data_IF_205747833230
#
_entry.id   IF_205747833230
#
_cell.length_a   1.000
_cell.length_b   1.000
_cell.length_c   1.000
_cell.angle_alpha   90.00
_cell.angle_beta   90.00
_cell.angle_gamma   90.00
#
_symmetry.space_group_name_H-M   'P 1'
#
loop_
_entity.id
_entity.type
_entity.pdbx_description
1 polymer ?
#
# COMPACT_ATOMS: atom_id res chain seq x y z
N UNK A 1 -37.73 9.50 -31.85
CA UNK A 1 -36.67 8.84 -31.14
C UNK A 1 -35.44 9.35 -32.03
N UNK A 2 -34.88 9.06 -33.58
CA UNK A 2 -33.90 9.58 -33.92
C UNK A 2 -33.09 11.23 -33.46
N UNK A 3 -34.34 12.18 -32.88
CA UNK A 3 -33.59 12.93 -32.11
C UNK A 3 -32.42 13.28 -30.63
N UNK A 4 -33.50 12.30 -30.27
CA UNK A 4 -33.30 11.72 -28.80
C UNK A 4 -31.65 11.14 -28.21
N UNK A 5 -31.70 10.10 -29.69
CA UNK A 5 -30.18 9.52 -29.65
C UNK A 5 -29.59 10.53 -29.97
N UNK A 6 -29.66 11.65 -30.96
CA UNK A 6 -28.52 12.31 -30.88
C UNK A 6 -27.96 13.46 -30.19
N UNK A 7 -29.32 13.98 -29.43
CA UNK A 7 -29.16 14.62 -28.14
C UNK A 7 -28.17 14.17 -26.54
N UNK A 8 -28.45 12.91 -26.64
CA UNK A 8 -27.69 11.91 -25.71
C UNK A 8 -26.07 11.64 -26.30
N UNK A 9 -25.86 11.60 -27.58
CA UNK A 9 -24.71 11.74 -28.13
C UNK A 9 -23.73 12.77 -28.02
N UNK A 10 -24.66 13.90 -28.19
CA UNK A 10 -24.02 15.16 -27.76
C UNK A 10 -23.48 15.73 -26.12
N UNK A 11 -24.09 15.36 -25.47
CA UNK A 11 -23.57 15.42 -24.23
C UNK A 11 -22.56 14.16 -23.88
N UNK A 12 -23.06 12.67 -24.50
CA UNK A 12 -21.60 11.83 -24.06
C UNK A 12 -20.30 11.76 -24.46
N UNK A 13 -20.39 12.08 -25.54
CA UNK A 13 -18.92 12.08 -25.97
C UNK A 13 -18.14 12.99 -25.76
N UNK A 14 -18.05 14.21 -25.10
CA UNK A 14 -17.28 15.24 -25.09
C UNK A 14 -17.12 14.79 -23.36
N UNK A 15 -17.90 14.16 -22.40
CA UNK A 15 -17.95 13.32 -21.32
C UNK A 15 -16.76 12.06 -21.50
N UNK A 16 -16.83 11.73 -22.53
CA UNK A 16 -16.27 10.36 -22.89
C UNK A 16 -14.97 10.70 -23.22
N UNK A 17 -14.57 11.65 -23.90
CA UNK A 17 -13.45 12.23 -24.29
C UNK A 17 -12.55 13.06 -23.14
N UNK A 18 -12.94 13.36 -22.29
CA UNK A 18 -12.81 14.09 -20.87
C UNK A 18 -12.43 12.96 -20.16
N UNK A 19 -13.12 11.95 -19.82
CA UNK A 19 -12.49 10.97 -19.35
C UNK A 19 -11.37 9.92 -19.90
N UNK A 20 -11.07 10.27 -21.13
CA UNK A 20 -10.25 9.53 -21.88
C UNK A 20 -8.72 10.35 -21.56
N UNK A 21 -8.76 11.67 -21.45
CA UNK A 21 -7.50 12.34 -21.18
C UNK A 21 -7.54 12.34 -20.03
N UNK A 22 -8.19 12.29 -19.15
CA UNK A 22 -8.03 12.21 -17.64
C UNK A 22 -7.42 10.55 -17.33
N UNK A 23 -7.77 9.70 -18.13
CA UNK A 23 -6.82 8.45 -17.67
C UNK A 23 -5.75 8.28 -18.13
N UNK A 24 -5.15 9.14 -19.66
CA UNK A 24 -3.65 9.09 -19.89
C UNK A 24 -3.09 10.07 -19.04
N UNK A 25 -3.84 11.37 -18.57
CA UNK A 25 -3.21 12.77 -17.62
C UNK A 25 -2.56 11.63 -16.04
N UNK A 26 -3.65 10.49 -16.18
CA UNK A 26 -3.50 9.70 -14.67
C UNK A 26 -2.55 8.74 -14.91
N UNK A 27 -2.41 8.10 -16.02
CA UNK A 27 -1.37 7.42 -16.26
C UNK A 27 -0.05 7.52 -16.20
N UNK A 28 0.28 8.87 -16.99
CA UNK A 28 1.14 10.04 -16.87
C UNK A 28 2.22 10.25 -15.89
N UNK A 29 0.88 10.84 -14.78
CA UNK A 29 0.93 11.03 -13.69
C UNK A 29 2.30 10.55 -12.57
N UNK A 30 2.88 9.61 -12.98
CA UNK A 30 4.47 8.38 -12.27
C UNK A 30 5.40 9.24 -12.90
N UNK A 31 5.48 9.70 -13.96
CA UNK A 31 6.87 10.85 -14.59
C UNK A 31 6.91 12.22 -14.16
N UNK A 32 5.75 12.18 -12.85
CA UNK A 32 6.38 13.85 -12.36
C UNK A 32 6.68 14.37 -10.98
N UNK A 33 7.75 14.23 -10.92
CA UNK A 33 7.69 14.47 -9.56
C UNK A 33 6.84 15.30 -8.27
N UNK A 34 5.77 14.58 -7.16
CA UNK A 34 4.97 15.10 -6.57
C UNK A 34 5.78 16.82 -5.90
N UNK A 35 7.22 16.69 -5.91
CA UNK A 35 7.32 17.75 -4.73
C UNK A 35 7.50 19.30 -6.18
N UNK A 36 7.62 19.21 -7.19
CA UNK A 36 7.41 19.84 -8.63
C UNK A 36 6.30 20.12 -8.42
N UNK A 37 5.29 19.34 -8.75
CA UNK A 37 3.62 19.07 -9.09
C UNK A 37 2.56 18.28 -8.29
N UNK A 38 1.93 19.37 -7.72
CA UNK A 38 0.84 17.67 -6.63
C UNK A 38 -0.39 17.35 -7.50
N UNK A 39 -0.57 18.52 -8.01
CA UNK A 39 -2.36 17.64 -9.22
C UNK A 39 -1.79 16.81 -9.58
N UNK A 40 -0.88 16.02 -10.51
CA UNK A 40 -0.62 14.84 -11.21
C UNK A 40 -0.76 14.08 -10.50
N UNK A 41 -0.24 13.95 -9.12
CA UNK A 41 0.03 12.98 -7.79
C UNK A 41 -1.48 12.20 -7.78
N UNK A 42 -2.57 13.57 -7.73
CA UNK A 42 -4.15 12.88 -6.98
C UNK A 42 -4.68 12.53 -8.47
N UNK A 43 -4.47 12.81 -9.40
CA UNK A 43 -4.74 12.17 -10.71
C UNK A 43 -4.46 10.60 -10.64
N UNK A 44 -2.78 10.53 -10.75
CA UNK A 44 -2.58 8.93 -10.31
C UNK A 44 -3.40 8.41 -9.71
N UNK A 45 -3.30 9.04 -8.06
CA UNK A 45 -4.16 7.97 -7.63
C UNK A 45 -5.74 8.08 -7.58
N UNK A 46 -6.01 8.36 -8.56
CA UNK A 46 -7.73 8.31 -8.93
C UNK A 46 -7.73 7.32 -10.26
N UNK A 47 -6.14 7.07 -10.99
CA UNK A 47 -6.27 6.33 -12.13
C UNK A 47 -7.48 4.93 -11.76
N UNK A 48 -7.66 3.90 -10.44
CA UNK A 48 -8.46 3.11 -11.16
C UNK A 48 -9.61 3.46 -10.93
N UNK A 49 -10.43 4.44 -10.50
CA UNK A 49 -11.71 4.71 -10.78
C UNK A 49 -11.98 5.48 -12.30
N UNK A 50 -10.90 6.27 -12.35
CA UNK A 50 -11.37 6.55 -13.91
C UNK A 50 -10.79 6.09 -14.95
N UNK A 51 -10.20 4.41 -15.07
CA UNK A 51 -10.02 3.60 -15.80
C UNK A 51 -11.48 2.77 -15.60
N UNK A 52 -12.27 2.63 -14.34
CA UNK A 52 -13.70 2.29 -14.35
C UNK A 52 -14.69 2.90 -15.09
N UNK A 53 -14.45 4.18 -15.28
CA UNK A 53 -15.53 4.76 -15.91
C UNK A 53 -15.14 4.57 -17.31
N UNK A 54 -13.75 4.74 -17.67
CA UNK A 54 -13.67 4.41 -19.13
C UNK A 54 -14.43 2.85 -19.78
N UNK A 55 -13.98 1.86 -18.02
CA UNK A 55 -14.77 0.99 -18.78
C UNK A 55 -16.36 0.81 -19.04
N UNK A 56 -16.87 1.78 -17.98
CA UNK A 56 -18.36 2.10 -17.67
C UNK A 56 -19.00 2.73 -19.42
N UNK A 57 -18.14 3.29 -19.44
CA UNK A 57 -18.27 4.14 -20.97
C UNK A 57 -18.40 2.89 -22.33
N UNK A 58 -17.21 2.13 -22.34
CA UNK A 58 -17.19 1.18 -23.09
C UNK A 58 -18.92 0.48 -23.35
N UNK A 59 -19.13 -0.10 -21.76
CA UNK A 59 -20.35 -1.09 -22.13
C UNK A 59 -21.51 0.13 -22.20
N UNK A 60 -22.09 1.52 -22.39
CA UNK A 60 -22.88 2.45 -22.20
C UNK A 60 -23.00 2.26 -24.01
N UNK A 61 -21.43 2.55 -24.64
CA UNK A 61 -21.71 2.28 -26.17
C UNK A 61 -21.57 1.16 -26.58
N UNK A 62 -21.69 0.15 -25.95
CA UNK A 62 -22.01 -0.88 -27.03
C UNK A 62 -23.86 -0.71 -26.82
N UNK A 63 -24.13 -0.55 -26.17
CA UNK A 63 -25.72 -0.17 -25.83
C UNK A 63 -26.31 0.86 -26.91
N UNK A 64 -25.76 1.89 -26.83
CA UNK A 64 -26.23 3.41 -27.56
C UNK A 64 -26.13 2.97 -29.17
N UNK A 65 -24.75 3.12 -29.12
CA UNK A 65 -24.12 3.31 -30.30
C UNK A 65 -22.59 2.24 -30.28
N UNK A 66 -22.53 1.35 -30.58
CA UNK A 66 -21.28 0.73 -30.60
C UNK A 66 -19.86 1.07 -31.54
N UNK A 67 -20.05 1.83 -32.22
CA UNK A 67 -18.95 2.71 -32.86
C UNK A 67 -18.32 4.04 -31.71
N UNK A 68 -18.57 3.87 -30.91
CA UNK A 68 -18.59 5.18 -29.79
C UNK A 68 -17.40 4.01 -29.01
N UNK A 69 -17.74 2.69 -28.73
CA UNK A 69 -16.80 2.00 -27.60
C UNK A 69 -15.90 2.07 -27.78
N UNK A 70 -15.02 2.36 -29.02
CA UNK A 70 -14.00 2.18 -29.47
C UNK A 70 -13.13 3.22 -29.03
N UNK A 71 -13.85 4.88 -28.51
CA UNK A 71 -12.98 5.78 -27.78
C UNK A 71 -12.02 5.00 -26.56
N UNK A 72 -12.84 4.63 -25.77
CA UNK A 72 -12.55 4.48 -23.96
C UNK A 72 -11.34 2.78 -24.88
N UNK A 73 -11.71 1.90 -25.35
CA UNK A 73 -11.19 1.10 -25.69
C UNK A 73 -9.77 1.04 -26.36
N UNK A 74 -9.54 2.03 -27.47
CA UNK A 74 -8.14 2.27 -27.95
C UNK A 74 -7.74 3.16 -26.98
N UNK A 75 -8.16 4.42 -26.03
CA UNK A 75 -7.63 4.58 -24.95
C UNK A 75 -7.00 4.30 -23.69
N UNK A 76 -7.52 2.98 -23.16
CA UNK A 76 -7.23 1.88 -21.98
C UNK A 76 -6.07 1.26 -22.80
N UNK A 77 -6.15 0.34 -24.27
CA UNK A 77 -5.34 -0.20 -25.10
C UNK A 77 -3.51 0.29 -25.21
N UNK A 78 -3.71 1.75 -25.08
CA UNK A 78 -2.55 2.78 -25.23
C UNK A 78 -2.32 2.86 -24.06
N UNK A 79 -2.88 3.12 -22.53
CA UNK A 79 -2.74 3.45 -21.63
C UNK A 79 -2.11 1.99 -21.03
N UNK A 80 -2.10 0.98 -21.13
CA UNK A 80 -2.47 -0.58 -20.83
C UNK A 80 -1.27 -0.54 -19.89
N UNK A 81 -0.52 -0.74 -20.01
CA UNK A 81 1.23 -0.64 -18.79
C UNK A 81 0.69 0.11 -17.53
N UNK A 82 0.03 1.11 -17.59
CA UNK A 82 -0.62 2.18 -16.35
C UNK A 82 -1.39 0.91 -15.24
N UNK A 83 -1.84 0.33 -16.25
CA UNK A 83 -2.67 -0.57 -15.10
C UNK A 83 -2.03 -1.69 -14.21
N UNK A 84 -0.64 -2.19 -14.46
CA UNK A 84 0.34 -2.95 -14.01
C UNK A 84 0.82 -1.93 -12.31
N UNK A 85 0.57 -0.79 -13.01
CA UNK A 85 0.89 -0.15 -11.51
C UNK A 85 0.27 -0.08 -10.34
N UNK A 86 -1.14 -0.41 -10.64
CA UNK A 86 -2.34 -0.87 -9.45
C UNK A 86 -2.30 -2.29 -9.73
N UNK A 87 -2.38 -2.83 -10.18
CA UNK A 87 -2.89 -4.18 -10.32
C UNK A 87 -1.92 -5.32 -10.40
N UNK A 88 -1.58 -6.01 -9.83
CA UNK A 88 -0.39 -7.42 -9.78
C UNK A 88 -0.97 -8.44 -10.03
N UNK A 89 -0.63 -9.04 -10.89
CA UNK A 89 -1.39 -10.61 -11.11
C UNK A 89 -0.13 -11.76 -10.70
N UNK A 90 -0.47 -12.23 -9.43
CA UNK A 90 0.23 -13.50 -9.04
C UNK A 90 -0.09 -14.83 -9.73
N UNK A 91 0.70 -15.00 -11.03
CA UNK A 91 0.22 -16.24 -11.18
C UNK A 91 1.32 -17.62 -10.45
N UNK A 92 2.14 -17.34 -9.73
CA UNK A 92 2.89 -18.15 -9.16
C UNK A 92 2.62 -19.05 -8.12
N UNK A 93 2.70 -20.37 -7.93
CA UNK A 93 2.66 -21.47 -7.29
C UNK A 93 3.63 -21.29 -5.70
N UNK A 94 3.10 -21.61 -4.96
CA UNK A 94 4.09 -22.09 -3.34
C UNK A 94 4.79 -22.73 -3.51
N UNK A 95 6.02 -22.29 -4.05
CA UNK A 95 7.48 -23.13 -4.12
C UNK A 95 7.56 -23.56 -2.75
N UNK A 96 7.87 -25.17 -2.23
CA UNK A 96 8.25 -25.72 -0.80
C UNK A 96 9.46 -24.65 -0.02
N UNK A 97 10.35 -24.19 -0.82
CA UNK A 97 11.01 -23.23 -0.08
C UNK A 97 11.13 -21.85 -0.01
N UNK A 98 9.81 -21.25 -0.35
CA UNK A 98 9.46 -19.69 -0.32
C UNK A 98 9.32 -19.57 1.04
N UNK A 99 10.54 -18.24 1.01
CA UNK A 99 10.42 -17.13 2.09
C UNK A 99 8.61 -16.26 2.14
N UNK A 100 8.33 -16.25 3.49
CA UNK A 100 6.84 -15.57 3.81
C UNK A 100 7.56 -13.93 3.94
N UNK A 101 7.76 -13.23 3.80
CA UNK A 101 7.82 -11.80 4.15
C UNK A 101 6.35 -10.55 4.40
N UNK A 102 5.77 -10.80 5.68
CA UNK A 102 4.85 -9.80 5.98
C UNK A 102 5.56 -8.15 6.33
N UNK A 103 5.02 -7.47 5.27
CA UNK A 103 4.89 -5.78 5.78
C UNK A 103 3.78 -5.32 6.19
N UNK A 104 3.91 -4.80 7.21
CA UNK A 104 2.54 -4.20 7.90
C UNK A 104 3.03 -2.81 8.70
N UNK A 105 2.06 -1.89 8.45
CA UNK A 105 2.02 -0.84 9.37
C UNK A 105 1.15 -1.26 10.62
N UNK A 106 1.09 -1.77 11.94
CA UNK A 106 0.72 -1.37 12.79
C UNK A 106 -0.27 -0.47 14.00
N UNK A 107 0.12 0.44 13.16
CA UNK A 107 -0.75 1.68 13.71
C UNK A 107 -0.57 2.02 15.25
N UNK A 108 1.17 1.77 16.10
CA UNK A 108 1.11 1.42 17.18
C UNK A 108 0.40 0.20 18.09
N UNK A 109 -0.52 -0.30 17.33
CA UNK A 109 -0.75 -1.46 18.43
C UNK A 109 -2.38 -0.73 19.05
N UNK A 110 -2.77 0.06 18.38
CA UNK A 110 -3.94 0.72 18.48
C UNK A 110 -3.59 1.73 19.87
N UNK A 111 -2.11 2.31 20.13
CA UNK A 111 -1.94 2.71 21.79
C UNK A 111 -2.79 3.75 22.29
N UNK A 112 -3.19 4.34 21.20
CA UNK A 112 -4.13 5.45 21.87
C UNK A 112 -5.56 5.24 22.07
N UNK A 113 -6.23 3.34 21.66
CA UNK A 113 -7.48 2.97 22.01
C UNK A 113 -8.82 4.11 21.13
N UNK A 114 -8.39 3.99 20.04
CA UNK A 114 -9.23 4.51 18.54
C UNK A 114 -10.24 3.76 18.81
N UNK A 115 -9.78 2.09 18.46
CA UNK A 115 -10.47 0.91 18.37
C UNK A 115 -10.50 -0.15 19.57
N UNK A 116 -11.20 0.21 20.49
CA UNK A 116 -10.68 -0.53 21.69
C UNK A 116 -9.51 -1.38 21.79
N UNK A 117 -8.23 -0.53 22.22
CA UNK A 117 -6.61 -1.04 22.14
C UNK A 117 -6.45 -2.46 22.85
N UNK A 118 -6.76 -3.26 23.37
CA UNK A 118 -6.83 -4.50 23.87
C UNK A 118 -7.17 -5.51 22.75
N UNK A 119 -8.11 -5.09 22.64
CA UNK A 119 -9.14 -6.26 21.49
C UNK A 119 -8.44 -6.19 19.76
N UNK A 120 -8.01 -4.85 19.39
CA UNK A 120 -7.36 -4.54 18.05
C UNK A 120 -5.79 -4.97 18.61
N UNK A 121 -4.98 -5.02 19.35
CA UNK A 121 -3.99 -5.54 19.45
C UNK A 121 -3.38 -6.88 19.76
N UNK A 122 -4.92 -7.73 20.00
CA UNK A 122 -4.84 -8.72 19.96
C UNK A 122 -5.28 -9.69 18.69
N UNK A 123 -6.54 -9.00 18.11
CA UNK A 123 -6.26 -9.10 16.55
C UNK A 123 -5.05 -8.95 15.78
N UNK A 124 -3.94 -7.85 15.96
CA UNK A 124 -2.64 -7.87 15.46
C UNK A 124 -2.08 -9.28 15.63
N UNK A 125 -1.93 -9.45 17.33
CA UNK A 125 -1.05 -10.99 17.23
C UNK A 125 -1.95 -11.83 16.74
N UNK A 126 -3.21 -11.89 16.78
CA UNK A 126 -3.72 -13.20 15.74
C UNK A 126 -3.17 -13.55 14.81
N UNK A 127 -3.47 -12.17 13.92
CA UNK A 127 -3.08 -12.25 12.55
C UNK A 127 -1.50 -12.64 12.31
N UNK A 128 -1.21 -12.04 13.18
CA UNK A 128 0.69 -12.62 12.92
C UNK A 128 0.64 -13.55 13.32
N UNK A 129 0.42 -14.10 14.17
CA UNK A 129 0.76 -16.05 14.30
C UNK A 129 0.06 -16.59 12.93
N UNK A 130 -1.33 -16.43 12.88
CA UNK A 130 -2.00 -17.02 11.77
C UNK A 130 -0.72 -16.62 10.36
N UNK A 131 -0.55 -15.56 9.96
CA UNK A 131 0.10 -15.97 8.92
C UNK A 131 1.58 -16.31 9.06
N UNK A 132 2.34 -16.30 10.17
CA UNK A 132 3.56 -17.00 10.89
C UNK A 132 4.28 -16.94 9.49
N UNK A 133 4.86 -15.55 9.06
CA UNK A 133 5.77 -15.28 8.64
C UNK A 133 7.55 -15.47 8.88
N UNK A 134 7.99 -15.76 7.83
CA UNK A 134 9.68 -16.25 8.24
C UNK A 134 10.24 -14.85 8.90
N UNK A 135 9.52 -13.34 7.99
CA UNK A 135 10.56 -12.26 8.13
C UNK A 135 8.77 -10.99 8.49
N UNK A 136 9.22 -10.53 9.18
CA UNK A 136 8.11 -9.02 9.64
C UNK A 136 8.75 -7.97 9.62
N UNK A 137 8.18 -7.27 8.67
CA UNK A 137 9.08 -5.56 8.94
C UNK A 137 7.24 -4.50 9.41
N UNK A 138 7.95 -3.74 10.20
CA UNK A 138 6.72 -3.03 10.60
C UNK A 138 7.22 -1.85 10.80
N UNK A 139 5.96 -0.87 9.95
CA UNK A 139 5.58 0.10 10.54
C UNK A 139 4.84 0.95 11.80
N UNK A 140 4.89 2.41 12.35
CA UNK A 140 4.49 2.21 13.53
C UNK A 140 4.39 1.32 14.54
N UNK A 141 5.82 0.89 14.84
CA UNK A 141 6.03 0.34 16.09
C UNK A 141 6.07 0.80 17.20
N UNK A 142 5.73 0.25 18.46
CA UNK A 142 5.41 0.95 19.85
C UNK A 142 5.85 -0.13 20.59
N UNK A 143 7.08 0.33 21.35
CA UNK A 143 7.25 -0.48 22.88
C UNK A 143 7.61 0.08 23.95
N UNK A 144 7.63 -0.26 24.85
CA UNK A 144 7.28 0.28 26.33
C UNK A 144 8.05 -0.46 27.19
N UNK A 145 8.92 -0.24 28.05
CA UNK A 145 9.98 -0.69 28.78
C UNK A 145 9.35 -0.41 30.38
N UNK A 146 8.48 -0.36 30.63
CA UNK A 146 7.82 -0.17 32.13
C UNK A 146 7.28 -0.74 32.49
N UNK A 147 7.25 -1.57 33.64
CA UNK A 147 6.06 -2.44 34.35
C UNK A 147 5.09 -2.52 34.78
N UNK A 148 4.05 -3.34 34.30
CA UNK A 148 2.45 -2.78 34.32
C UNK A 148 1.79 -2.82 32.66
N UNK A 149 3.36 -2.43 31.69
CA UNK A 149 2.76 -1.98 30.56
C UNK A 149 2.63 -3.66 30.00
N UNK A 150 2.03 -3.30 28.28
CA UNK A 150 2.11 -4.26 27.91
C UNK A 150 3.47 -4.58 26.98
N UNK A 151 4.45 -5.36 27.01
CA UNK A 151 6.02 -5.13 26.53
C UNK A 151 5.79 -6.17 25.24
N UNK A 152 5.85 -5.08 24.35
CA UNK A 152 5.39 -5.45 22.42
C UNK A 152 6.54 -6.45 22.29
N UNK A 153 7.49 -5.84 22.26
CA UNK A 153 8.75 -6.81 21.97
C UNK A 153 9.00 -7.91 22.31
N UNK A 154 9.08 -8.50 23.63
CA UNK A 154 8.79 -9.56 24.70
C UNK A 154 7.90 -10.70 24.21
N UNK A 155 6.60 -9.96 24.27
CA UNK A 155 5.06 -10.64 23.75
C UNK A 155 5.35 -11.14 22.34
N UNK A 156 6.45 -10.14 21.37
CA UNK A 156 6.48 -10.93 20.07
C UNK A 156 7.78 -12.16 19.92
N UNK A 157 8.49 -11.91 20.65
CA UNK A 157 9.29 -12.64 20.69
C UNK A 157 9.38 -14.38 21.50
N UNK A 158 8.11 -13.96 21.96
CA UNK A 158 7.49 -15.67 22.88
C UNK A 158 6.79 -15.74 22.20
N UNK A 159 6.14 -15.25 21.42
CA UNK A 159 4.87 -15.70 20.00
C UNK A 159 5.29 -15.80 18.76
N UNK A 160 5.78 -15.82 18.09
CA UNK A 160 6.46 -15.64 17.04
C UNK A 160 7.51 -16.79 16.71
N UNK A 161 7.69 -17.71 15.74
CA UNK A 161 8.89 -18.11 15.56
C UNK A 161 10.31 -17.40 14.88
N UNK A 162 9.71 -16.24 14.70
CA UNK A 162 10.90 -14.83 14.10
C UNK A 162 11.01 -13.86 15.34
N UNK A 163 12.11 -14.57 16.14
CA UNK A 163 12.43 -14.59 17.88
C UNK A 163 13.90 -13.21 17.44
N UNK A 164 14.55 -13.55 16.47
CA UNK A 164 15.29 -12.09 15.88
C UNK A 164 14.81 -11.32 15.72
N UNK A 165 15.55 -9.52 16.29
CA UNK A 165 14.88 -8.20 15.85
C UNK A 165 15.75 -7.42 15.60
N UNK A 166 15.66 -6.49 15.03
CA UNK A 166 16.21 -5.01 15.04
C UNK A 166 15.09 -3.98 14.90
N UNK A 167 15.32 -3.31 15.48
CA UNK A 167 14.47 -2.04 15.97
C UNK A 167 14.65 -0.41 15.14
N UNK A 168 14.70 0.29 14.74
CA UNK A 168 15.23 2.11 14.90
C UNK A 168 13.95 2.77 15.35
N UNK A 169 14.05 3.65 16.22
CA UNK A 169 13.54 4.22 16.91
C UNK A 169 13.31 5.88 16.69
N UNK A 170 12.96 7.18 16.23
CA UNK A 170 12.58 8.23 15.92
C UNK A 170 12.39 9.10 16.88
N UNK A 171 11.47 8.39 18.26
CA UNK A 171 11.66 8.84 19.17
C UNK A 171 11.34 8.19 20.29
N UNK A 172 11.70 8.74 21.59
CA UNK A 172 11.44 8.16 22.51
C UNK A 172 10.91 9.35 23.57
N UNK A 173 9.97 9.07 24.02
CA UNK A 173 8.73 9.84 24.82
C UNK A 173 8.72 9.01 26.44
N UNK A 174 9.19 10.43 27.40
CA UNK A 174 9.61 9.75 28.60
C UNK A 174 10.27 8.56 29.34
N UNK A 175 11.48 8.49 27.89
CA UNK A 175 12.98 7.62 28.25
C UNK A 175 12.71 6.29 28.47
N UNK A 176 10.90 5.88 28.23
CA UNK A 176 10.54 4.29 28.45
C UNK A 176 9.43 4.02 27.24
N UNK A 177 8.83 5.12 26.30
CA UNK A 177 8.37 4.93 25.36
C UNK A 177 8.80 5.03 23.76
N UNK A 178 8.89 4.09 23.24
CA UNK A 178 9.82 4.18 21.56
C UNK A 178 8.43 3.85 20.57
N UNK A 179 8.89 4.89 19.77
CA UNK A 179 8.17 5.03 18.35
C UNK A 179 9.13 4.71 17.10
N UNK A 180 8.51 3.55 16.14
CA UNK A 180 9.44 4.01 14.98
C UNK A 180 9.48 2.59 14.16
N UNK A 181 10.36 1.63 13.63
CA UNK A 181 10.24 0.80 12.80
C UNK A 181 10.76 -0.50 13.51
N UNK A 182 10.52 -1.89 13.40
CA UNK A 182 10.67 -2.95 13.37
C UNK A 182 11.17 -3.66 12.69
N UNK A 183 12.14 -4.84 12.59
CA UNK A 183 12.35 -6.19 11.43
C UNK A 183 12.49 -7.43 12.82
N UNK A 184 11.42 -8.87 12.60
CA UNK A 184 11.53 -9.46 12.98
C UNK A 184 11.79 -10.84 12.33
N UNK A 185 12.69 -11.89 12.74
CA UNK A 185 12.81 -12.38 11.98
C UNK A 185 13.46 -13.92 12.42
N UNK A 186 13.33 -14.99 11.62
CA UNK A 186 13.33 -16.32 12.04
C UNK A 186 15.32 -16.71 11.41
N UNK A 187 15.17 -16.04 10.75
CA UNK A 187 16.72 -16.10 10.54
C UNK A 187 17.92 -15.09 11.13
N UNK A 188 19.14 -15.97 10.96
CA UNK A 188 20.38 -14.79 11.82
C UNK A 188 20.79 -13.74 11.01
N UNK A 189 20.18 -12.78 12.19
CA UNK A 189 20.92 -10.89 11.24
C UNK A 189 21.95 -11.14 11.02
N UNK A 190 22.77 -11.06 9.97
CA UNK A 190 24.65 -10.39 10.42
C UNK A 190 24.30 -9.18 10.09
N UNK A 191 24.14 -8.05 9.51
CA UNK A 191 24.44 -6.88 10.04
C UNK A 191 23.13 -5.88 9.91
N UNK A 192 23.29 -4.70 10.09
CA UNK A 192 21.52 -4.09 10.26
C UNK A 192 22.52 -2.64 10.13
N UNK A 193 21.37 -1.63 9.78
CA UNK A 193 21.84 -0.10 10.32
C UNK A 193 20.87 1.03 10.12
N UNK A 194 20.59 1.63 10.42
CA UNK A 194 19.86 2.82 10.58
C UNK A 194 20.28 4.12 9.12
N UNK A 195 19.13 4.55 8.77
CA UNK A 195 19.79 5.53 7.48
C UNK A 195 18.19 6.87 7.97
N UNK A 196 19.03 7.44 8.46
CA UNK A 196 18.24 8.88 8.61
C UNK A 196 17.96 9.61 7.88
N UNK A 197 16.61 10.46 7.57
CA UNK A 197 16.76 11.32 6.74
C UNK A 197 16.61 13.13 7.36
N UNK A 198 17.44 13.60 6.30
CA UNK A 198 18.24 15.18 7.17
C UNK A 198 17.38 16.04 7.30
N UNK A 199 16.08 15.84 6.76
CA UNK A 199 14.99 16.46 6.45
C UNK A 199 14.00 16.09 7.10
N UNK A 200 13.89 15.00 7.55
CA UNK A 200 12.64 14.35 7.97
C UNK A 200 13.09 13.28 9.46
N UNK A 201 13.38 14.37 11.16
CA UNK A 201 13.54 13.82 12.09
C UNK A 201 12.75 12.92 12.86
N UNK A 202 11.51 12.56 11.86
CA UNK A 202 10.26 11.59 12.67
C UNK A 202 10.34 10.33 11.92
N UNK A 203 10.99 10.08 10.69
CA UNK A 203 11.43 9.30 9.95
C UNK A 203 12.42 8.71 10.09
N UNK A 204 12.23 7.55 10.02
CA UNK A 204 13.85 6.80 9.58
C UNK A 204 13.56 4.95 8.75
N UNK A 205 14.78 5.09 7.95
CA UNK A 205 14.66 3.54 7.53
C UNK A 205 15.51 2.60 7.93
N UNK A 206 14.89 1.05 8.14
CA UNK A 206 15.70 0.56 8.91
C UNK A 206 16.52 -0.79 7.57
N UNK A 207 17.73 -0.88 7.57
CA UNK A 207 17.88 -1.93 6.92
C UNK A 207 18.39 -3.75 7.70
N UNK A 208 18.39 -4.78 7.30
CA UNK A 208 18.66 -5.46 7.95
C UNK A 208 18.78 -6.82 7.14
N UNK A 209 20.18 -7.25 7.12
CA UNK A 209 20.79 -8.19 6.30
C UNK A 209 20.93 -9.74 6.73
N UNK A 210 20.03 -10.43 5.96
CA UNK A 210 19.39 -11.41 6.72
C UNK A 210 20.62 -13.03 6.09
N UNK A 211 20.97 -14.26 7.04
CA UNK A 211 21.70 -15.11 6.54
C UNK A 211 20.46 -15.99 6.12
N UNK A 212 20.33 -16.20 4.82
CA UNK A 212 19.01 -17.15 4.71
C UNK A 212 20.31 -18.73 4.11
N UNK A 213 19.82 -19.38 4.81
CA UNK A 213 20.59 -21.00 3.74
C UNK A 213 20.21 -20.92 2.65
#
# INVERSE_FOLDING_TARGET
MKTAGKFVKFFLIPVNVLVVILLWLAGFSVKIDPADLVIPAFLGLAYPFILLLNVLFIFAWLIIDRKFAIISTLAILIGFQSFFNFFQINLSHKQEDSIKLMNYNVRLFDLYNWSKNKATRNKIFDLLKKEDADIYCFQEFYQVDREGFFTTRDTMITFLRANNYREAYTHKLRGDQYFGVATFTSFPIVNSGIIHFDNDINNVCLYTDLKIE
#
